data_IF_490321915159
#
_entry.id   IF_490321915159
#
_cell.length_a   1.000
_cell.length_b   1.000
_cell.length_c   1.000
_cell.angle_alpha   90.00
_cell.angle_beta   90.00
_cell.angle_gamma   90.00
#
_symmetry.space_group_name_H-M   'P 1'
#
loop_
_entity.id
_entity.type
_entity.pdbx_description
1 polymer ?
#
# COMPACT_ATOMS: atom_id res chain seq x y z
N UNK A 1 17.59 18.82 13.53
CA UNK A 1 16.30 19.29 13.41
C UNK A 1 15.64 18.15 12.41
N UNK A 2 15.02 17.33 12.70
CA UNK A 2 14.54 16.00 11.22
C UNK A 2 13.25 17.16 10.91
N UNK A 3 13.18 17.45 10.03
CA UNK A 3 11.97 17.41 8.78
C UNK A 3 10.59 16.80 9.20
N UNK A 4 9.60 17.88 9.75
CA UNK A 4 8.70 17.75 9.83
C UNK A 4 7.80 16.54 9.12
N UNK A 5 7.36 15.12 9.18
CA UNK A 5 6.66 14.28 8.86
C UNK A 5 5.79 15.24 7.80
N UNK A 6 5.75 15.65 6.37
CA UNK A 6 4.35 15.66 6.25
C UNK A 6 3.27 14.64 5.43
N UNK A 7 2.18 14.88 5.13
CA UNK A 7 1.12 13.96 4.08
C UNK A 7 1.83 13.80 2.81
N UNK A 8 2.18 12.80 2.34
CA UNK A 8 2.94 12.80 0.86
C UNK A 8 1.48 12.87 0.44
N UNK A 9 1.75 13.26 -0.60
CA UNK A 9 0.91 13.35 -2.53
C UNK A 9 1.03 11.73 -3.04
N UNK A 10 -0.41 11.26 -2.77
CA UNK A 10 -0.63 9.86 -2.94
C UNK A 10 -0.64 9.86 -4.51
N UNK A 11 -0.27 8.55 -5.37
CA UNK A 11 -0.30 8.51 -6.60
C UNK A 11 -1.07 6.79 -6.25
N UNK A 12 -2.47 6.53 -6.88
CA UNK A 12 -2.77 5.43 -6.91
C UNK A 12 -3.14 4.33 -8.34
N UNK A 13 -2.64 3.64 -8.25
CA UNK A 13 -2.25 2.39 -9.47
C UNK A 13 -2.99 1.28 -8.83
N UNK A 14 -4.25 1.54 -9.92
CA UNK A 14 -5.48 0.58 -9.90
C UNK A 14 -5.26 -0.19 -10.89
N UNK A 15 -5.14 -1.35 -10.66
CA UNK A 15 -4.55 -2.68 -12.19
C UNK A 15 -5.39 -3.94 -11.63
N UNK A 16 -5.51 -4.95 -12.93
CA UNK A 16 -5.34 -6.20 -12.53
C UNK A 16 -4.66 -6.76 -12.19
N UNK A 17 -4.61 -8.02 -11.86
CA UNK A 17 -3.26 -9.05 -11.79
C UNK A 17 -2.42 -9.55 -13.33
N UNK A 18 -1.04 -9.48 -13.23
CA UNK A 18 -0.66 -9.64 -14.75
C UNK A 18 -0.62 -8.37 -15.32
N UNK A 19 -0.41 -7.10 -15.00
CA UNK A 19 -0.77 -5.62 -15.76
C UNK A 19 0.51 -5.32 -15.58
N UNK A 20 1.35 -6.04 -15.38
CA UNK A 20 2.89 -4.78 -15.11
C UNK A 20 2.77 -4.00 -13.88
N UNK A 21 2.15 -4.13 -13.55
CA UNK A 21 2.36 -2.94 -12.09
C UNK A 21 3.15 -3.64 -11.18
N UNK A 22 3.47 -4.38 -10.87
CA UNK A 22 4.65 -4.57 -9.97
C UNK A 22 5.96 -3.84 -10.16
N UNK A 23 6.50 -3.81 -11.94
CA UNK A 23 7.43 -3.70 -12.44
C UNK A 23 7.43 -1.96 -12.34
N UNK A 24 5.95 -1.67 -12.57
CA UNK A 24 6.16 -0.07 -12.30
C UNK A 24 6.21 0.36 -10.99
N UNK A 25 5.74 -0.42 -9.66
CA UNK A 25 6.07 -0.28 -8.29
C UNK A 25 7.81 -0.04 -8.29
N UNK A 26 8.47 -1.03 -8.90
CA UNK A 26 9.65 -1.28 -8.83
C UNK A 26 10.15 -0.04 -9.02
N UNK A 27 10.06 0.61 -10.33
CA UNK A 27 10.30 1.66 -11.42
C UNK A 27 10.31 2.94 -10.22
N UNK A 28 9.03 3.16 -9.40
CA UNK A 28 9.28 4.04 -8.08
C UNK A 28 9.61 4.15 -7.52
N UNK A 29 10.02 3.05 -6.78
CA UNK A 29 10.44 2.97 -6.01
C UNK A 29 12.30 3.25 -5.59
N UNK A 30 12.49 3.14 -7.20
CA UNK A 30 14.19 4.03 -7.73
C UNK A 30 14.24 5.11 -7.27
N UNK A 31 12.85 5.86 -6.77
CA UNK A 31 13.29 7.42 -7.39
C UNK A 31 13.18 7.77 -5.65
N UNK A 32 14.08 8.63 -5.17
CA UNK A 32 14.77 9.21 -4.00
C UNK A 32 13.81 10.02 -3.46
N UNK A 33 12.79 10.74 -4.08
CA UNK A 33 11.51 11.61 -3.45
C UNK A 33 10.23 10.67 -3.40
N UNK A 34 10.24 9.30 -3.74
CA UNK A 34 9.14 7.95 -3.23
C UNK A 34 9.31 7.57 -2.67
N UNK A 35 7.65 6.84 -1.75
CA UNK A 35 7.70 5.93 -1.41
C UNK A 35 7.15 4.63 -1.57
N UNK A 36 6.74 3.28 -1.69
CA UNK A 36 5.75 2.63 -2.65
C UNK A 36 4.99 1.75 -1.15
N UNK A 37 3.65 1.36 -1.56
CA UNK A 37 3.11 0.26 -0.74
C UNK A 37 2.48 -0.48 -1.83
N UNK A 38 3.26 -1.64 -1.32
CA UNK A 38 2.58 -2.81 -2.22
C UNK A 38 0.78 -3.31 -1.71
N UNK A 39 0.13 -3.75 -2.48
CA UNK A 39 -1.48 -3.83 -1.98
C UNK A 39 -1.65 -3.88 -0.86
N UNK A 40 -1.67 -2.75 -0.16
CA UNK A 40 -1.80 -1.97 0.90
C UNK A 40 -3.09 -2.69 1.55
N UNK A 41 -4.22 -2.74 0.88
CA UNK A 41 -5.38 -3.31 1.24
C UNK A 41 -5.99 -4.99 1.17
N UNK A 42 -4.76 -5.59 0.85
CA UNK A 42 -5.04 -7.35 0.67
C UNK A 42 -5.18 -7.84 1.45
N UNK A 43 -5.04 -7.51 3.06
CA UNK A 43 -6.05 -8.10 4.08
C UNK A 43 -7.22 -7.49 4.07
N UNK A 44 -7.22 -6.30 4.04
CA UNK A 44 -9.16 -6.20 3.84
C UNK A 44 -9.48 -6.70 2.73
N UNK A 45 -9.44 -7.00 1.45
CA UNK A 45 -9.43 -7.74 0.56
C UNK A 45 -10.11 -9.31 1.01
N UNK A 46 -9.27 -9.71 1.33
CA UNK A 46 -9.51 -11.51 1.80
C UNK A 46 -10.40 -11.37 3.57
N UNK A 47 -10.52 -10.77 4.35
CA UNK A 47 -11.21 -10.60 5.12
C UNK A 47 -12.77 -10.04 5.31
N UNK A 48 -13.14 -9.20 3.64
CA UNK A 48 -14.59 -8.97 3.09
C UNK A 48 -14.88 -9.79 2.25
N UNK A 49 -14.23 -10.30 1.54
CA UNK A 49 -14.70 -11.34 0.28
C UNK A 49 -14.50 -12.52 1.30
N UNK A 50 -14.13 -13.06 2.19
CA UNK A 50 -13.94 -14.47 2.38
C UNK A 50 -13.05 -15.68 1.65
N UNK A 51 -12.70 -14.80 0.32
CA UNK A 51 -11.87 -15.95 -0.38
C UNK A 51 -10.38 -16.54 0.10
N UNK A 52 -10.81 -18.21 0.03
CA UNK A 52 -10.05 -18.83 0.67
C UNK A 52 -8.40 -18.43 0.00
N UNK A 53 -7.50 -18.35 1.03
CA UNK A 53 -5.90 -18.68 0.74
C UNK A 53 -5.25 -19.30 1.93
N UNK A 54 -4.23 -20.39 1.17
CA UNK A 54 -3.96 -20.63 2.01
C UNK A 54 -2.83 -20.26 2.97
N UNK A 55 -2.74 -19.20 2.66
CA UNK A 55 -1.94 -17.95 3.62
C UNK A 55 -2.34 -16.79 4.85
N UNK A 56 -3.72 -17.31 4.08
CA UNK A 56 -5.28 -15.82 4.18
C UNK A 56 -5.00 -15.68 5.98
N UNK A 57 -4.32 -16.66 6.85
CA UNK A 57 -4.88 -16.54 8.32
C UNK A 57 -3.41 -15.28 8.50
N UNK A 58 -2.47 -16.03 7.70
CA UNK A 58 -1.18 -15.35 7.94
C UNK A 58 -1.37 -14.34 7.76
N UNK A 59 -1.62 -13.97 6.64
CA UNK A 59 -1.83 -12.23 5.80
C UNK A 59 -2.54 -11.84 6.48
N UNK A 60 -3.36 -11.82 7.22
CA UNK A 60 -4.71 -11.23 8.15
C UNK A 60 -3.43 -11.10 9.55
N UNK A 61 -3.14 -11.89 9.88
CA UNK A 61 -2.08 -11.54 11.37
C UNK A 61 -0.86 -10.69 11.23
N UNK A 62 -0.23 -10.39 9.95
CA UNK A 62 0.56 -9.62 9.31
C UNK A 62 0.27 -8.04 9.27
N UNK A 63 -0.73 -7.55 8.36
CA UNK A 63 -1.64 -6.99 7.77
C UNK A 63 -2.96 -6.09 8.94
N UNK A 64 -2.77 -4.99 8.81
CA UNK A 64 -3.89 -4.86 9.13
C UNK A 64 -5.34 -4.77 8.23
N UNK A 65 -6.35 -5.63 8.68
CA UNK A 65 -7.44 -6.54 7.58
C UNK A 65 -8.74 -5.31 7.78
N UNK A 66 -8.60 -4.13 8.39
CA UNK A 66 -9.48 -2.74 8.37
C UNK A 66 -9.20 -1.56 7.66
N UNK A 67 -9.74 -2.00 6.19
CA UNK A 67 -9.79 -0.54 5.27
C UNK A 67 -9.62 0.62 5.21
N UNK A 68 -10.51 0.81 6.68
CA UNK A 68 -10.68 2.11 6.75
C UNK A 68 -9.23 2.80 7.93
N UNK A 69 -8.74 2.31 8.34
CA UNK A 69 -7.49 2.36 9.47
C UNK A 69 -6.83 2.10 8.07
N UNK A 70 -6.39 0.90 6.89
CA UNK A 70 -5.26 1.36 6.35
C UNK A 70 -5.13 2.69 5.49
N UNK A 71 -6.60 2.74 5.08
CA UNK A 71 -6.56 4.50 3.82
C UNK A 71 -5.90 5.36 5.29
N UNK A 72 -6.63 5.75 6.53
CA UNK A 72 -6.28 6.85 7.32
C UNK A 72 -4.78 6.60 7.56
N UNK A 73 -4.25 5.53 7.73
CA UNK A 73 -2.99 5.78 9.05
C UNK A 73 -1.76 5.05 7.97
N UNK A 74 -2.30 4.42 7.22
CA UNK A 74 -1.31 3.82 5.99
C UNK A 74 -1.21 4.58 4.55
N UNK A 75 -1.84 4.51 3.94
CA UNK A 75 -2.02 5.57 2.42
C UNK A 75 -2.01 6.92 3.01
N UNK A 76 -3.24 7.43 3.36
CA UNK A 76 -3.08 8.86 4.14
C UNK A 76 -1.78 9.52 5.04
N UNK A 77 -1.55 8.53 5.75
CA UNK A 77 -0.49 8.32 6.96
C UNK A 77 0.80 9.31 6.68
N UNK A 78 1.18 10.01 7.48
CA UNK A 78 2.15 10.29 7.94
C UNK A 78 3.47 10.13 6.88
N UNK A 79 4.68 10.43 6.10
CA UNK A 79 5.46 10.00 5.24
C UNK A 79 6.44 10.31 4.95
N UNK A 80 7.69 10.15 4.93
CA UNK A 80 9.04 10.52 4.99
C UNK A 80 9.55 11.00 3.44
N UNK A 81 8.43 10.25 2.86
CA UNK A 81 9.14 10.93 1.16
C UNK A 81 7.62 11.75 0.49
N UNK A 82 8.13 12.74 -0.77
CA UNK A 82 7.19 13.54 -1.03
C UNK A 82 6.05 13.06 -1.59
N UNK A 83 6.11 11.85 -2.79
CA UNK A 83 5.16 11.29 -2.87
C UNK A 83 5.02 9.66 -2.51
N UNK A 84 4.19 9.17 -2.23
CA UNK A 84 4.02 8.07 -2.07
C UNK A 84 3.19 6.97 -3.64
N UNK A 85 3.42 6.23 -3.83
CA UNK A 85 3.18 5.36 -5.15
C UNK A 85 2.53 4.06 -4.23
N UNK A 86 1.14 3.97 -4.71
CA UNK A 86 -0.02 3.11 -3.73
C UNK A 86 -0.28 1.87 -5.51
N UNK A 87 0.53 0.81 -5.06
CA UNK A 87 -0.30 -0.35 -5.63
C UNK A 87 -1.72 -0.84 -5.59
N UNK A 88 -2.63 -0.73 -6.01
CA UNK A 88 -3.64 -1.30 -5.34
C UNK A 88 -4.57 -2.59 -6.70
#
# INVERSE_FOLDING_TARGET
MAPEAEVPVVIHAWSAPRSLSTSLMYSFAQRDDTEVLDEPLYANFLRVTGVDRPYREELISKMEPDGNKVIKDVIFGPGEKRYRYCKV
#
